data_IF_953262217471
#
_entry.id   IF_953262217471
#
_cell.length_a   1.000
_cell.length_b   1.000
_cell.length_c   1.000
_cell.angle_alpha   90.00
_cell.angle_beta   90.00
_cell.angle_gamma   90.00
#
_symmetry.space_group_name_H-M   'P 1'
#
loop_
_entity.id
_entity.type
_entity.pdbx_description
1 polymer ?
#
# COMPACT_ATOMS: atom_id res chain seq x y z
N UNK A 1 25.56 -19.07 -0.17
CA UNK A 1 26.34 -17.64 -0.30
C UNK A 1 25.82 -17.08 1.22
N UNK A 2 26.62 -16.17 1.47
CA UNK A 2 26.45 -15.19 2.72
C UNK A 2 25.43 -14.61 2.08
N UNK A 3 24.23 -14.25 3.04
CA UNK A 3 23.57 -13.25 3.10
C UNK A 3 24.08 -11.71 3.31
N UNK A 4 23.78 -10.64 2.67
CA UNK A 4 24.61 -9.41 2.45
C UNK A 4 23.73 -8.67 3.76
N UNK A 5 24.26 -7.93 4.04
CA UNK A 5 23.71 -7.24 5.55
C UNK A 5 23.14 -6.60 4.58
N UNK A 6 21.79 -5.81 5.37
CA UNK A 6 20.65 -5.08 4.55
C UNK A 6 20.66 -3.42 4.94
N UNK A 7 21.09 -2.98 4.35
CA UNK A 7 21.20 -1.27 4.40
C UNK A 7 19.61 -1.06 5.44
N UNK A 8 20.19 -0.43 6.61
CA UNK A 8 18.64 -0.23 7.02
C UNK A 8 19.13 0.54 8.36
N UNK A 9 19.56 2.26 7.87
CA UNK A 9 19.50 3.23 8.24
C UNK A 9 18.20 3.81 8.93
N UNK A 10 18.32 4.30 10.16
CA UNK A 10 16.92 5.38 10.24
C UNK A 10 17.15 6.61 9.18
N UNK A 11 15.82 6.66 9.07
CA UNK A 11 15.35 7.67 7.82
C UNK A 11 15.22 6.72 6.35
N UNK A 12 15.63 5.41 5.96
CA UNK A 12 15.59 4.52 4.88
C UNK A 12 14.37 4.28 4.59
N UNK A 13 14.07 4.85 3.34
CA UNK A 13 12.69 4.33 2.63
C UNK A 13 12.99 3.14 1.99
N UNK A 14 11.84 2.22 2.24
CA UNK A 14 12.11 0.64 2.13
C UNK A 14 10.54 0.69 1.46
N UNK A 15 10.44 -0.34 0.37
CA UNK A 15 9.11 -1.48 -0.10
C UNK A 15 9.34 -2.63 -0.05
N UNK A 16 8.88 -2.51 1.70
CA UNK A 16 9.02 -4.32 1.82
C UNK A 16 7.53 -5.37 1.13
N UNK A 17 7.93 -6.83 1.02
CA UNK A 17 7.35 -7.46 0.37
C UNK A 17 7.26 -8.51 1.72
N UNK A 18 6.09 -9.30 2.19
CA UNK A 18 5.68 -10.42 2.58
C UNK A 18 5.21 -11.62 1.86
N UNK A 19 5.32 -12.87 1.72
CA UNK A 19 4.42 -13.63 0.62
C UNK A 19 4.49 -15.10 2.14
N UNK A 20 3.28 -15.50 1.37
CA UNK A 20 3.18 -16.71 2.42
C UNK A 20 3.78 -18.01 1.68
N UNK A 21 4.36 -18.97 2.72
CA UNK A 21 5.41 -20.19 2.25
C UNK A 21 3.87 -20.84 0.67
N UNK A 22 4.76 -21.22 -0.23
CA UNK A 22 4.35 -22.01 -1.55
C UNK A 22 3.20 -21.18 -2.24
N UNK A 23 2.97 -19.69 -2.00
CA UNK A 23 1.95 -18.82 -2.29
C UNK A 23 0.85 -19.54 -1.90
N UNK A 24 0.88 -20.29 -0.28
CA UNK A 24 -0.06 -20.29 0.29
C UNK A 24 -0.67 -18.60 0.92
N UNK A 25 -2.44 -18.76 1.44
CA UNK A 25 -3.01 -17.64 2.26
C UNK A 25 -1.81 -17.57 3.07
N UNK A 26 -1.70 -16.16 3.26
CA UNK A 26 -1.09 -15.60 4.50
C UNK A 26 -2.62 -14.89 5.54
N UNK A 27 -3.80 -14.89 5.08
CA UNK A 27 -5.09 -14.91 6.02
C UNK A 27 -6.20 -15.33 4.87
N UNK A 28 -7.12 -15.94 5.82
CA UNK A 28 -7.88 -16.83 5.44
C UNK A 28 -9.10 -16.43 5.58
N UNK A 29 -9.22 -15.29 6.45
CA UNK A 29 -10.70 -14.65 6.54
C UNK A 29 -10.55 -13.30 7.18
N UNK A 30 -11.79 -12.67 7.54
CA UNK A 30 -11.71 -11.71 8.31
C UNK A 30 -11.02 -11.36 9.57
N UNK A 31 -10.91 -11.50 10.19
CA UNK A 31 -10.16 -11.54 11.59
C UNK A 31 -8.80 -11.78 11.43
N UNK A 32 -8.21 -12.80 10.20
CA UNK A 32 -6.43 -12.59 10.07
C UNK A 32 -6.51 -11.33 9.42
N UNK A 33 -7.06 -10.99 8.80
CA UNK A 33 -7.35 -9.91 8.05
C UNK A 33 -6.98 -8.27 9.05
N UNK A 34 -8.07 -8.47 9.79
CA UNK A 34 -7.94 -7.42 10.83
C UNK A 34 -6.94 -7.43 12.31
N UNK A 35 -6.59 -8.77 12.51
CA UNK A 35 -5.49 -9.28 13.14
C UNK A 35 -3.96 -8.26 12.66
N UNK A 36 -3.88 -8.48 11.23
CA UNK A 36 -2.49 -7.92 10.78
C UNK A 36 -2.33 -6.90 10.99
N UNK A 37 -3.42 -6.04 10.21
CA UNK A 37 -3.70 -4.66 10.41
C UNK A 37 -3.48 -3.85 11.26
N UNK A 38 -4.12 -4.68 12.61
CA UNK A 38 -4.29 -4.25 14.17
C UNK A 38 -2.67 -4.01 14.14
N UNK A 39 -2.00 -4.84 13.98
CA UNK A 39 -0.37 -5.74 14.82
C UNK A 39 0.50 -4.48 13.84
N UNK A 40 0.08 -4.19 12.86
CA UNK A 40 0.75 -3.10 11.65
C UNK A 40 0.83 -1.98 12.27
N UNK A 41 -0.81 -1.40 12.51
CA UNK A 41 -0.77 -0.28 13.03
C UNK A 41 -0.35 0.32 14.43
N UNK A 42 -0.58 -0.71 15.35
CA UNK A 42 -0.40 -0.45 16.95
C UNK A 42 1.48 -0.38 16.70
N UNK A 43 2.17 -1.60 16.19
CA UNK A 43 3.54 -1.37 15.94
C UNK A 43 4.33 -0.46 15.32
N UNK A 44 3.44 0.34 14.35
CA UNK A 44 3.89 1.77 13.35
C UNK A 44 3.81 2.68 14.62
N UNK A 45 2.60 3.10 15.30
CA UNK A 45 2.26 3.79 16.47
C UNK A 45 3.14 4.07 17.73
N UNK A 46 3.81 2.71 17.95
CA UNK A 46 4.49 2.24 18.94
C UNK A 46 5.67 2.73 18.67
N UNK A 47 6.56 2.24 17.34
CA UNK A 47 8.24 2.52 17.53
C UNK A 47 8.13 3.59 16.37
N UNK A 48 7.04 4.61 16.35
CA UNK A 48 6.83 5.88 15.72
C UNK A 48 7.70 5.57 14.09
N UNK A 49 7.03 4.53 13.40
CA UNK A 49 7.47 3.65 11.91
C UNK A 49 6.96 4.70 10.95
N UNK A 50 6.76 5.66 10.09
CA UNK A 50 5.96 5.81 8.99
C UNK A 50 5.70 5.13 8.04
N UNK A 51 4.49 4.83 8.19
CA UNK A 51 3.94 4.04 7.01
C UNK A 51 3.19 4.86 5.77
N UNK A 52 3.82 4.99 4.99
CA UNK A 52 2.95 5.59 3.95
C UNK A 52 1.97 4.99 2.65
N UNK A 53 2.52 3.63 2.67
CA UNK A 53 1.54 2.97 1.65
C UNK A 53 1.48 1.50 1.84
N UNK A 54 0.08 1.11 2.02
CA UNK A 54 0.32 -0.74 2.14
C UNK A 54 -0.95 -1.48 1.78
N UNK A 55 -1.00 -2.95 1.69
CA UNK A 55 -1.73 -3.32 0.74
C UNK A 55 -1.95 -4.93 1.51
N UNK A 56 -2.86 -5.24 2.15
CA UNK A 56 -2.85 -6.59 2.02
C UNK A 56 -4.02 -7.54 0.82
N UNK A 57 -3.00 -8.55 0.74
CA UNK A 57 -3.90 -9.67 -0.31
C UNK A 57 -3.98 -10.78 0.49
N UNK A 58 -4.64 -12.12 -0.10
CA UNK A 58 -4.83 -12.95 0.53
C UNK A 58 -3.10 -13.93 0.68
N UNK A 59 -2.47 -13.66 -0.10
CA UNK A 59 -1.14 -14.78 -0.12
C UNK A 59 0.03 -13.63 0.42
N UNK A 60 -0.21 -12.14 0.08
CA UNK A 60 1.49 -11.18 0.12
C UNK A 60 0.51 -9.99 0.45
N UNK A 61 1.84 -8.83 1.08
CA UNK A 61 1.18 -7.80 1.91
C UNK A 61 2.60 -6.88 1.54
N UNK A 62 2.60 -5.56 0.65
CA UNK A 62 2.64 -4.88 0.54
C UNK A 62 2.89 -3.74 1.30
N UNK A 63 4.00 -3.13 2.04
CA UNK A 63 4.37 -1.84 3.20
C UNK A 63 5.20 -1.13 2.15
N UNK A 64 5.61 -0.02 1.82
CA UNK A 64 6.10 1.21 2.40
C UNK A 64 6.23 1.75 3.44
N UNK A 65 7.43 2.12 4.01
CA UNK A 65 7.69 2.68 5.08
C UNK A 65 9.10 3.28 5.27
N UNK A 66 9.44 4.59 6.20
CA UNK A 66 10.39 4.89 6.40
C UNK A 66 10.83 3.60 7.40
N UNK A 67 12.28 3.71 7.40
CA UNK A 67 12.85 2.97 8.44
C UNK A 67 12.77 3.94 9.64
N UNK A 68 12.42 3.86 11.27
CA UNK A 68 12.70 4.42 12.62
C UNK A 68 14.12 3.86 13.33
N UNK A 69 13.45 4.16 14.46
CA UNK A 69 14.86 4.40 15.48
C UNK A 69 14.96 2.57 16.06
N UNK A 70 13.91 1.78 15.75
CA UNK A 70 13.72 0.84 15.98
C UNK A 70 14.76 -0.05 15.10
N UNK A 71 14.78 -0.02 13.65
CA UNK A 71 15.29 -0.36 12.74
C UNK A 71 14.14 -1.56 11.92
N UNK A 72 14.48 -1.38 10.85
CA UNK A 72 13.55 -2.43 9.84
C UNK A 72 13.27 -3.86 10.24
N UNK A 73 14.31 -4.57 10.67
CA UNK A 73 14.67 -5.96 11.08
C UNK A 73 13.98 -6.06 12.05
N UNK A 74 13.76 -5.14 13.44
CA UNK A 74 13.16 -5.59 14.49
C UNK A 74 11.78 -5.47 14.44
N UNK A 75 11.33 -4.20 12.89
CA UNK A 75 9.69 -3.68 12.88
C UNK A 75 9.43 -4.97 12.53
N UNK A 76 9.70 -5.78 11.48
CA UNK A 76 9.45 -6.64 10.63
C UNK A 76 9.27 -8.45 11.72
N UNK A 77 10.49 -8.05 12.31
CA UNK A 77 10.53 -9.39 13.39
C UNK A 77 9.30 -9.58 14.13
N UNK A 78 8.81 -8.06 14.48
CA UNK A 78 7.84 -8.22 15.80
C UNK A 78 6.08 -8.31 15.26
N UNK A 79 6.11 -7.82 14.33
CA UNK A 79 4.91 -7.94 13.46
C UNK A 79 4.83 -9.48 12.68
N UNK A 80 5.90 -9.58 11.95
CA UNK A 80 5.41 -11.11 11.19
C UNK A 80 5.83 -12.64 12.33
N UNK A 81 6.29 -11.82 13.11
CA UNK A 81 6.67 -13.37 14.59
C UNK A 81 5.52 -13.22 15.27
N UNK A 82 4.89 -12.24 15.56
CA UNK A 82 3.45 -12.07 16.17
C UNK A 82 2.28 -12.60 15.82
N UNK A 83 2.55 -12.01 14.59
CA UNK A 83 1.35 -12.66 13.81
C UNK A 83 1.00 -14.17 13.46
N UNK A 84 2.58 -14.22 12.91
CA UNK A 84 2.56 -16.00 12.60
C UNK A 84 2.40 -16.71 13.83
N UNK A 85 2.63 -16.42 14.94
CA UNK A 85 2.22 -16.67 16.13
C UNK A 85 0.53 -16.89 16.35
N UNK A 86 -0.17 -15.92 16.15
CA UNK A 86 -1.24 -15.93 16.63
C UNK A 86 -2.46 -16.52 15.41
N UNK A 87 -2.13 -16.52 14.46
CA UNK A 87 -2.58 -17.16 12.90
C UNK A 87 -2.41 -18.81 13.34
N UNK A 88 -1.45 -19.43 13.55
CA UNK A 88 -1.33 -20.55 13.46
C UNK A 88 -2.18 -21.14 14.44
N UNK A 89 -1.77 -20.23 15.83
CA UNK A 89 -2.82 -21.29 17.06
C UNK A 89 -4.56 -21.17 16.45
N UNK A 90 -4.82 -19.49 16.14
CA UNK A 90 -6.06 -19.90 15.59
C UNK A 90 -6.78 -20.99 14.73
N UNK A 91 -5.51 -21.23 13.33
CA UNK A 91 -6.17 -22.09 12.57
C UNK A 91 -5.59 -23.74 12.80
N UNK A 92 -4.71 -24.36 14.44
CA UNK A 92 -4.31 -25.44 14.69
C UNK A 92 -3.66 -26.04 13.74
N UNK A 93 -2.30 -25.24 13.46
CA UNK A 93 -1.42 -25.41 12.24
C UNK A 93 -0.04 -25.32 12.98
N UNK A 94 1.08 -25.71 12.62
CA UNK A 94 2.23 -25.81 12.62
C UNK A 94 3.18 -25.41 11.48
N UNK A 95 4.31 -24.76 11.85
CA UNK A 95 5.55 -24.71 11.04
C UNK A 95 5.26 -22.88 10.26
N UNK A 96 5.91 -22.63 9.45
CA UNK A 96 6.02 -21.61 8.61
C UNK A 96 4.74 -21.03 8.23
N UNK A 97 4.37 -19.47 8.51
CA UNK A 97 3.17 -19.14 7.53
C UNK A 97 3.92 -18.14 6.63
N UNK A 98 5.48 -17.87 6.62
CA UNK A 98 5.78 -17.26 5.43
C UNK A 98 6.66 -17.69 4.84
N UNK A 99 7.22 -17.42 3.63
CA UNK A 99 8.15 -18.45 2.62
C UNK A 99 9.69 -18.58 3.35
N UNK A 100 9.67 -16.89 3.77
CA UNK A 100 10.92 -16.29 3.49
C UNK A 100 11.16 -15.02 5.04
N UNK A 101 11.98 -14.36 5.48
CA UNK A 101 11.86 -13.38 6.16
C UNK A 101 11.52 -12.28 4.83
N UNK A 102 11.18 -11.10 4.83
CA UNK A 102 10.70 -9.96 4.18
C UNK A 102 11.79 -9.77 3.28
N UNK A 103 11.25 -9.70 2.10
CA UNK A 103 12.06 -9.29 1.17
C UNK A 103 11.74 -7.37 1.15
N UNK A 104 13.38 -6.65 1.13
CA UNK A 104 12.98 -5.75 1.24
C UNK A 104 13.87 -5.02 0.43
N UNK A 105 13.33 -3.54 -0.76
CA UNK A 105 13.84 -3.05 -1.21
C UNK A 105 13.70 -1.71 -1.15
N UNK A 106 15.00 -1.06 -0.87
CA UNK A 106 15.60 0.46 -0.68
C UNK A 106 15.29 1.44 -1.88
N UNK A 107 14.50 2.06 -1.91
CA UNK A 107 13.83 3.25 -2.38
C UNK A 107 14.41 4.52 -2.59
N UNK A 108 15.04 5.14 -3.65
CA UNK A 108 15.54 6.57 -3.77
C UNK A 108 15.13 7.34 -4.42
N UNK A 109 14.83 8.51 -4.12
CA UNK A 109 14.32 9.29 -5.57
C UNK A 109 12.30 9.68 -5.56
N UNK A 110 12.19 10.76 -5.34
CA UNK A 110 10.94 11.37 -4.75
C UNK A 110 10.14 10.82 -6.18
N UNK A 111 10.15 10.61 -7.41
CA UNK A 111 9.43 10.12 -8.15
C UNK A 111 9.11 8.39 -7.72
N UNK A 112 10.08 8.15 -7.33
CA UNK A 112 9.90 6.34 -7.36
C UNK A 112 8.84 6.51 -6.03
N UNK A 113 8.86 7.37 -4.86
CA UNK A 113 7.92 7.30 -4.06
C UNK A 113 6.52 6.94 -4.43
N UNK A 114 6.02 8.37 -5.30
CA UNK A 114 4.55 8.40 -6.03
C UNK A 114 4.17 7.41 -6.49
N UNK A 115 5.41 6.50 -7.42
CA UNK A 115 5.05 5.28 -8.16
C UNK A 115 4.84 4.35 -7.23
N UNK A 116 5.94 4.32 -6.37
CA UNK A 116 5.35 2.76 -5.23
C UNK A 116 4.06 2.82 -4.70
N UNK A 117 3.62 3.90 -4.38
CA UNK A 117 2.23 4.66 -3.46
C UNK A 117 1.40 3.90 -4.57
N UNK A 118 1.00 4.20 -5.80
CA UNK A 118 0.45 3.95 -6.89
C UNK A 118 0.67 2.33 -6.63
N UNK A 119 1.84 1.79 -6.89
CA UNK A 119 1.45 0.71 -7.36
C UNK A 119 1.15 -0.42 -5.81
N UNK A 120 1.48 -0.17 -4.66
CA UNK A 120 0.41 -0.68 -3.45
C UNK A 120 -0.77 -0.64 -3.62
N UNK A 121 -1.03 0.62 -3.91
CA UNK A 121 -2.53 0.49 -3.17
C UNK A 121 -3.06 0.30 -4.48
N UNK A 122 -2.67 0.15 -5.79
CA UNK A 122 -3.22 -0.35 -6.87
C UNK A 122 -3.32 -1.84 -6.89
N UNK A 123 -2.60 -2.67 -6.17
CA UNK A 123 -2.67 -3.94 -6.10
C UNK A 123 -3.75 -4.76 -5.73
N UNK A 124 -4.24 -4.19 -4.81
CA UNK A 124 -6.09 -5.12 -4.63
C UNK A 124 -6.79 -4.99 -6.06
N UNK A 125 -6.55 -4.30 -7.08
CA UNK A 125 -7.54 -4.47 -8.04
C UNK A 125 -6.75 -5.21 -9.16
N UNK A 126 -5.40 -4.82 -9.14
CA UNK A 126 -4.32 -5.95 -10.35
C UNK A 126 -4.61 -7.40 -10.20
N UNK A 127 -4.77 -7.39 -8.73
CA UNK A 127 -5.05 -9.29 -8.22
C UNK A 127 -6.43 -9.35 -8.41
N UNK A 128 -7.45 -8.85 -8.52
CA UNK A 128 -8.82 -9.16 -9.11
C UNK A 128 -9.20 -8.77 -7.63
N UNK A 129 -8.94 -8.90 -6.24
CA UNK A 129 -9.82 -8.45 -4.97
C UNK A 129 -10.99 -7.88 -5.29
N UNK A 130 -10.68 -6.91 -6.22
CA UNK A 130 -11.44 -5.83 -6.42
C UNK A 130 -11.88 -5.37 -7.45
N UNK A 131 -12.67 -4.81 -8.00
CA UNK A 131 -13.78 -4.72 -9.67
C UNK A 131 -13.44 -3.18 -9.91
N UNK A 132 -13.09 -2.70 -9.41
CA UNK A 132 -13.35 -1.18 -9.50
C UNK A 132 -12.47 -0.29 -8.89
N UNK A 133 -12.10 0.86 -9.13
CA UNK A 133 -11.37 2.00 -8.12
C UNK A 133 -12.52 2.10 -6.92
N UNK A 134 -13.93 2.28 -7.08
CA UNK A 134 -14.94 2.26 -5.90
C UNK A 134 -15.35 1.59 -5.45
N UNK A 135 -14.48 0.11 -5.78
CA UNK A 135 -14.99 -1.12 -4.75
C UNK A 135 -13.19 -0.78 -3.96
N UNK A 136 -12.16 -0.11 -4.44
CA UNK A 136 -11.13 -0.24 -3.75
C UNK A 136 -10.89 1.23 -3.21
N UNK A 137 -11.66 2.06 -2.93
CA UNK A 137 -12.05 3.16 -2.18
C UNK A 137 -12.77 2.25 -0.74
N UNK A 138 -13.48 1.83 -1.07
CA UNK A 138 -14.03 0.96 0.17
C UNK A 138 -13.16 0.00 0.91
N UNK A 139 -11.99 -0.28 -0.16
CA UNK A 139 -11.80 -2.08 0.58
C UNK A 139 -10.60 -1.73 2.23
N UNK A 140 -11.16 -2.48 3.04
CA UNK A 140 -10.49 -1.89 4.43
C UNK A 140 -8.92 -2.32 4.18
N UNK A 141 -8.37 -3.30 3.55
CA UNK A 141 -7.06 -3.68 3.71
C UNK A 141 -6.46 -3.60 2.33
N UNK A 142 -6.62 -1.97 2.45
CA UNK A 142 -5.21 -1.28 1.83
C UNK A 142 -5.49 0.24 2.04
N UNK A 143 -4.28 0.74 2.41
CA UNK A 143 -4.22 2.14 2.51
C UNK A 143 -5.02 3.54 1.49
N UNK A 144 -5.19 2.94 0.28
CA UNK A 144 -5.91 3.75 -0.30
C UNK A 144 -7.00 4.63 -0.13
N UNK A 145 -8.01 4.24 0.55
CA UNK A 145 -9.34 4.11 1.19
C UNK A 145 -8.68 5.51 2.63
N UNK A 146 -7.84 5.03 2.95
CA UNK A 146 -6.91 5.99 4.09
C UNK A 146 -6.92 7.23 3.93
N UNK A 147 -6.00 7.43 2.34
CA UNK A 147 -5.40 8.31 1.86
C UNK A 147 -7.11 9.64 1.49
N UNK A 148 -8.01 8.66 1.02
CA UNK A 148 -9.03 9.66 0.56
C UNK A 148 -10.03 9.92 2.17
N UNK A 149 -9.58 9.32 3.56
CA UNK A 149 -10.11 9.62 4.48
C UNK A 149 -11.60 8.87 4.92
N UNK A 150 -10.95 7.79 4.45
CA UNK A 150 -12.32 6.66 4.97
C UNK A 150 -11.49 4.87 4.73
N UNK A 151 -11.51 4.27 5.76
CA UNK A 151 -11.33 4.69 6.92
C UNK A 151 -10.25 5.96 7.06
N UNK A 152 -10.58 6.70 8.27
CA UNK A 152 -8.87 7.66 9.23
C UNK A 152 -7.74 6.32 9.73
N UNK A 153 -6.98 6.15 9.36
CA UNK A 153 -5.94 5.34 10.55
C UNK A 153 -4.97 6.68 10.55
N UNK A 154 -4.74 6.60 11.56
CA UNK A 154 -3.45 7.53 12.24
C UNK A 154 -2.30 7.41 12.39
N UNK A 155 -2.35 5.60 12.04
CA UNK A 155 -0.89 5.09 11.83
C UNK A 155 -0.29 5.48 10.51
N UNK A 156 -1.02 5.80 9.63
CA UNK A 156 -0.40 6.03 8.23
C UNK A 156 -0.28 7.52 8.09
N UNK A 157 0.86 7.97 7.07
CA UNK A 157 1.63 8.72 6.85
C UNK A 157 0.50 9.52 5.64
N UNK A 158 -0.38 9.71 5.70
CA UNK A 158 -1.43 10.09 4.87
C UNK A 158 -0.44 11.50 4.31
N UNK A 159 -0.12 12.66 5.68
CA UNK A 159 0.66 14.06 5.14
C UNK A 159 1.26 14.11 3.96
N UNK A 160 2.61 12.75 4.24
CA UNK A 160 3.67 13.28 3.54
C UNK A 160 3.16 12.45 2.12
N UNK A 161 2.62 11.33 2.07
CA UNK A 161 1.94 11.14 0.87
C UNK A 161 1.23 12.32 -0.44
N UNK A 162 0.08 13.12 0.71
CA UNK A 162 -0.04 13.40 0.08
C UNK A 162 0.27 15.04 -0.54
N UNK A 163 1.45 15.77 0.37
CA UNK A 163 2.55 16.54 -0.34
C UNK A 163 3.10 16.07 -1.38
N UNK A 164 3.47 14.83 -1.44
CA UNK A 164 4.38 14.13 -2.58
C UNK A 164 3.52 14.32 -4.52
N UNK A 165 2.32 14.31 -3.91
CA UNK A 165 1.09 14.20 -4.95
C UNK A 165 0.52 16.19 -5.43
N UNK A 166 1.53 16.96 -4.56
CA UNK A 166 1.19 18.43 -5.22
C UNK A 166 0.23 19.39 -4.03
N UNK A 167 0.78 20.86 -3.70
CA UNK A 167 -0.07 21.51 -3.04
C UNK A 167 -1.56 21.21 -2.79
N UNK A 168 -1.87 21.51 -1.48
CA UNK A 168 -3.33 21.12 -0.69
C UNK A 168 -4.19 22.78 -1.85
N UNK A 169 -5.00 22.24 -2.64
CA UNK A 169 -5.98 23.30 -2.69
C UNK A 169 -7.00 23.30 -1.87
N UNK A 170 -7.50 24.32 -1.23
CA UNK A 170 -8.45 24.15 -0.04
C UNK A 170 -9.79 23.81 -0.47
N UNK A 171 -9.91 23.67 -1.64
CA UNK A 171 -11.81 23.17 -1.75
C UNK A 171 -11.93 21.63 -2.63
N UNK A 172 -10.97 20.79 -2.31
CA UNK A 172 -10.59 19.66 -2.77
C UNK A 172 -9.49 18.42 -2.53
N UNK A 173 -9.62 17.95 -1.48
CA UNK A 173 -8.30 16.77 -1.43
C UNK A 173 -8.92 15.34 -2.65
N UNK A 174 -10.17 15.28 -3.08
CA UNK A 174 -10.77 14.47 -3.51
C UNK A 174 -10.24 14.43 -5.66
N UNK A 175 -10.88 15.28 -5.79
CA UNK A 175 -10.48 15.94 -7.26
C UNK A 175 -9.05 15.31 -7.66
N UNK A 176 -8.36 16.33 -6.91
CA UNK A 176 -6.79 16.07 -7.47
C UNK A 176 -6.47 14.69 -7.64
N UNK A 177 -6.31 13.59 -6.52
CA UNK A 177 -5.78 12.26 -6.28
C UNK A 177 -6.40 11.60 -7.10
N UNK A 178 -7.76 11.62 -7.29
CA UNK A 178 -8.30 10.99 -8.76
C UNK A 178 -8.00 11.30 -10.27
N UNK A 179 -7.12 12.70 -10.38
CA UNK A 179 -7.31 13.27 -11.44
C UNK A 179 -5.45 13.36 -11.56
N UNK A 180 -4.71 13.08 -10.48
CA UNK A 180 -3.77 12.19 -10.79
C UNK A 180 -3.49 10.76 -10.76
N UNK A 181 -4.50 9.80 -10.57
CA UNK A 181 -4.36 8.43 -10.82
C UNK A 181 -4.86 8.40 -11.87
N UNK A 182 -5.93 8.76 -12.68
CA UNK A 182 -6.23 8.79 -14.07
C UNK A 182 -5.14 9.41 -14.59
N UNK A 183 -4.23 10.03 -14.78
CA UNK A 183 -3.71 10.51 -15.67
C UNK A 183 -2.38 9.96 -15.56
N UNK A 184 -2.02 8.96 -14.26
CA UNK A 184 -0.65 8.21 -13.96
C UNK A 184 -1.28 6.66 -14.85
N UNK A 185 -2.64 6.06 -15.10
CA UNK A 185 -3.15 5.12 -15.86
C UNK A 185 -2.70 5.42 -17.03
N UNK A 186 -3.24 6.72 -17.79
CA UNK A 186 -3.08 6.61 -19.47
C UNK A 186 -1.34 6.56 -19.49
N UNK A 187 -0.93 7.75 -19.14
CA UNK A 187 0.24 8.05 -19.29
C UNK A 187 1.84 7.32 -18.81
N UNK A 188 1.38 6.00 -18.15
CA UNK A 188 2.68 5.35 -17.43
C UNK A 188 2.64 3.99 -17.83
N UNK A 189 0.65 3.35 -17.96
CA UNK A 189 0.34 2.44 -17.99
C UNK A 189 -0.39 1.45 -19.57
N UNK A 190 -0.72 2.82 -20.17
CA UNK A 190 -0.92 2.69 -21.13
C UNK A 190 -2.58 2.25 -21.49
N UNK A 191 -3.14 2.35 -20.16
CA UNK A 191 -4.21 1.89 -19.67
C UNK A 191 -5.57 2.57 -20.86
N UNK A 192 -6.36 1.79 -21.72
CA UNK A 192 -7.56 2.62 -22.30
C UNK A 192 -8.52 3.81 -21.63
N UNK A 193 -8.37 4.81 -22.32
CA UNK A 193 -9.23 5.55 -21.82
C UNK A 193 -10.75 5.16 -21.37
N UNK A 194 -11.01 4.26 -21.89
CA UNK A 194 -12.40 3.68 -22.14
C UNK A 194 -12.46 2.65 -20.69
N UNK A 195 -11.40 2.05 -20.46
CA UNK A 195 -11.30 1.21 -19.24
C UNK A 195 -11.23 2.05 -18.18
N UNK A 196 -10.33 2.73 -18.21
CA UNK A 196 -10.06 4.06 -17.08
C UNK A 196 -11.43 4.74 -16.78
N UNK A 197 -12.45 4.85 -17.52
CA UNK A 197 -13.65 5.62 -17.40
C UNK A 197 -14.49 4.40 -16.57
N UNK A 198 -14.53 3.29 -17.37
CA UNK A 198 -15.16 2.00 -16.36
C UNK A 198 -14.56 1.88 -15.05
N UNK A 199 -13.15 1.39 -14.77
CA UNK A 199 -12.61 2.19 -13.83
C UNK A 199 -12.79 2.90 -12.52
N UNK A 200 -13.00 3.83 -13.11
CA UNK A 200 -13.07 5.22 -12.06
C UNK A 200 -14.43 5.58 -11.86
N UNK A 201 -15.72 5.01 -12.60
CA UNK A 201 -16.65 5.13 -12.67
C UNK A 201 -17.05 6.60 -13.33
N UNK A 202 -16.69 7.05 -14.30
CA UNK A 202 -16.79 8.51 -14.96
C UNK A 202 -16.76 8.17 -16.53
N UNK A 203 -17.46 9.19 -17.60
CA UNK A 203 -18.09 9.22 -18.34
C UNK A 203 -16.23 9.46 -18.89
N UNK A 204 -16.35 8.26 -20.17
CA UNK A 204 -14.76 8.40 -21.17
C UNK A 204 -14.79 9.95 -21.43
N UNK A 205 -15.86 10.96 -21.89
CA UNK A 205 -15.45 12.20 -21.98
C UNK A 205 -14.68 12.96 -20.76
N UNK A 206 -15.41 12.74 -19.25
CA UNK A 206 -14.58 12.99 -17.91
C UNK A 206 -13.22 12.60 -17.79
N UNK A 207 -12.65 11.69 -18.50
CA UNK A 207 -11.43 10.95 -18.34
C UNK A 207 -10.69 11.76 -19.61
N UNK A 208 -11.37 12.13 -20.54
CA UNK A 208 -10.71 13.10 -21.50
C UNK A 208 -10.46 14.84 -21.08
N UNK A 209 -11.30 15.25 -20.22
CA UNK A 209 -11.60 16.57 -20.01
C UNK A 209 -10.55 16.48 -18.68
N UNK A 210 -9.95 15.55 -17.64
CA UNK A 210 -8.87 15.16 -16.96
C UNK A 210 -7.44 15.46 -17.40
N UNK A 211 -7.03 14.90 -18.86
CA UNK A 211 -6.13 14.81 -19.40
C UNK A 211 -6.24 16.27 -20.18
N UNK A 212 -7.04 16.48 -20.89
CA UNK A 212 -6.93 17.47 -21.75
C UNK A 212 -6.67 19.36 -20.81
N UNK A 213 -7.16 19.34 -19.47
CA UNK A 213 -6.96 20.19 -18.56
C UNK A 213 -5.88 20.92 -18.07
N UNK A 214 -4.94 20.09 -19.00
CA UNK A 214 -3.50 20.76 -18.67
C UNK A 214 -2.32 20.73 -20.03
N UNK A 215 -3.08 21.27 -20.78
CA UNK A 215 -2.80 21.61 -22.51
C UNK A 215 -2.38 23.25 -22.65
N UNK A 216 -3.67 23.91 -21.29
CA UNK A 216 -3.59 25.30 -21.23
C UNK A 216 -3.28 26.00 -19.98
N UNK A 217 -1.63 25.28 -19.55
CA UNK A 217 -0.93 26.77 -19.07
C UNK A 217 0.57 26.85 -19.49
#
# INVERSE_FOLDING_TARGET
MPRQARLDSPGTLHHVMVRGIEKRPIVNDETDRKDFVRRLGALAEETQTPIYAWALMSNHVHILLCSGALGLAKFMRRLLTGYAVSYNLRHRRHGHVFQNRYKSIVCDGDNYFTELVRYIHLNPLRVELVKDLKELENYPYCGHGTILGTPARQWQDCESVLAQFGTRTSEGRLPTVRTKIVRSLVENYGVAVAEIARQVGISTSGVLKILTRTLSI
#
